data_IF_137518714873
#
_entry.id   IF_137518714873
#
_cell.length_a   1.000
_cell.length_b   1.000
_cell.length_c   1.000
_cell.angle_alpha   90.00
_cell.angle_beta   90.00
_cell.angle_gamma   90.00
#
_symmetry.space_group_name_H-M   'P 1'
#
loop_
_entity.id
_entity.type
_entity.pdbx_description
1 polymer ?
#
# COMPACT_ATOMS: atom_id res chain seq x y z
N UNK A 1 -10.58 19.91 13.76
CA UNK A 1 -11.88 20.76 12.80
C UNK A 1 -13.11 19.22 12.70
N UNK A 2 -12.57 18.04 12.38
CA UNK A 2 -13.76 17.26 12.44
C UNK A 2 -14.51 16.94 13.49
N UNK A 3 -13.60 16.76 14.60
CA UNK A 3 -14.01 16.41 15.82
C UNK A 3 -14.85 17.23 16.41
N UNK A 4 -14.36 18.77 16.63
CA UNK A 4 -14.61 19.76 16.77
C UNK A 4 -15.87 20.44 16.08
N UNK A 5 -16.28 20.26 14.64
CA UNK A 5 -17.14 20.58 14.00
C UNK A 5 -17.40 21.58 13.77
N UNK A 6 -16.16 22.90 14.31
CA UNK A 6 -15.04 24.28 14.04
C UNK A 6 -14.10 24.34 13.83
N UNK A 7 -13.29 24.92 12.84
CA UNK A 7 -12.41 25.75 12.85
C UNK A 7 -11.65 26.33 14.09
N UNK A 8 -10.62 25.60 13.88
CA UNK A 8 -9.90 25.72 15.55
C UNK A 8 -8.75 26.90 15.79
N UNK A 9 -8.41 26.87 14.37
CA UNK A 9 -7.59 28.11 14.27
C UNK A 9 -7.81 29.06 12.84
N UNK A 10 -8.93 29.87 12.99
CA UNK A 10 -9.44 30.84 11.69
C UNK A 10 -8.36 31.22 11.28
N UNK A 11 -8.09 31.31 9.91
CA UNK A 11 -7.33 31.71 8.80
C UNK A 11 -6.33 31.44 8.41
N UNK A 12 -5.56 29.92 9.15
CA UNK A 12 -4.60 29.34 8.75
C UNK A 12 -5.62 28.39 7.38
N UNK A 13 -4.92 27.58 6.48
CA UNK A 13 -4.81 26.87 5.79
C UNK A 13 -4.74 25.56 5.98
N UNK A 14 -6.29 24.46 6.15
CA UNK A 14 -5.53 23.24 6.17
C UNK A 14 -4.93 22.42 5.77
N UNK A 15 -4.87 22.63 4.89
CA UNK A 15 -3.59 21.84 4.00
C UNK A 15 -2.76 23.03 2.69
N UNK A 16 -1.65 22.80 2.68
CA UNK A 16 -0.30 23.17 1.99
C UNK A 16 -0.11 22.57 0.92
N UNK A 17 -0.15 22.69 -0.30
CA UNK A 17 0.35 21.99 -1.44
C UNK A 17 1.69 22.64 -2.12
N UNK A 18 2.62 22.12 -2.71
CA UNK A 18 3.52 22.41 -3.36
C UNK A 18 3.83 21.42 -4.41
N UNK A 19 3.78 21.96 -5.76
CA UNK A 19 4.21 21.07 -6.91
C UNK A 19 5.06 21.12 -7.67
N UNK A 20 6.04 20.10 -8.66
CA UNK A 20 7.25 20.51 -8.97
C UNK A 20 6.90 20.75 -10.64
N UNK A 21 7.05 21.81 -11.20
CA UNK A 21 6.16 22.20 -12.87
C UNK A 21 7.15 20.98 -13.51
N UNK A 22 8.62 21.04 -12.89
CA UNK A 22 9.69 20.73 -13.80
C UNK A 22 9.56 19.12 -13.82
N UNK A 23 8.63 18.06 -13.44
CA UNK A 23 8.70 16.91 -13.65
C UNK A 23 8.27 16.63 -15.00
N UNK A 24 7.35 17.31 -15.69
CA UNK A 24 6.86 17.06 -17.12
C UNK A 24 8.18 17.59 -18.33
N UNK A 25 9.43 18.45 -17.66
CA UNK A 25 10.10 18.55 -18.80
C UNK A 25 11.16 19.07 -18.42
N UNK A 26 11.78 18.30 -17.08
CA UNK A 26 13.45 17.75 -17.30
C UNK A 26 13.55 16.21 -17.36
N UNK A 27 14.05 15.71 -17.94
CA UNK A 27 14.31 14.78 -18.15
C UNK A 27 15.24 13.95 -16.98
N UNK A 28 16.10 14.62 -16.07
CA UNK A 28 16.65 14.32 -14.49
C UNK A 28 15.49 14.47 -13.74
N UNK A 29 14.43 14.71 -13.72
CA UNK A 29 13.48 14.81 -12.74
C UNK A 29 12.71 13.19 -13.12
N UNK A 30 12.93 12.67 -11.53
CA UNK A 30 12.11 11.02 -11.55
C UNK A 30 12.44 10.17 -12.70
N UNK A 31 13.94 10.04 -12.83
CA UNK A 31 14.27 9.43 -14.16
C UNK A 31 13.39 9.67 -15.24
N UNK A 32 13.11 11.04 -15.73
CA UNK A 32 12.13 10.90 -16.87
C UNK A 32 11.23 10.92 -17.25
N UNK A 33 10.63 10.25 -16.39
CA UNK A 33 9.16 9.96 -16.18
C UNK A 33 8.42 11.61 -15.81
N UNK A 34 7.40 12.01 -16.86
CA UNK A 34 6.58 12.75 -16.90
C UNK A 34 5.38 12.27 -15.63
N UNK A 35 4.24 13.20 -15.39
CA UNK A 35 2.64 13.29 -14.90
C UNK A 35 1.90 12.61 -16.02
N UNK A 36 0.86 11.35 -15.41
CA UNK A 36 -0.35 11.34 -16.36
C UNK A 36 -1.25 12.14 -15.44
N UNK A 37 -2.47 12.70 -16.38
CA UNK A 37 -3.37 13.90 -16.01
C UNK A 37 -4.50 13.22 -16.37
N UNK A 38 -4.60 12.19 -16.41
CA UNK A 38 -6.21 10.87 -17.21
C UNK A 38 -6.36 10.86 -15.75
N UNK A 39 -7.82 10.53 -15.95
CA UNK A 39 -8.98 10.25 -14.92
C UNK A 39 -9.27 8.74 -15.14
N UNK A 40 -8.46 8.02 -16.20
CA UNK A 40 -9.21 6.48 -16.39
C UNK A 40 -7.95 5.80 -16.32
N UNK A 41 -6.77 5.82 -15.64
CA UNK A 41 -5.70 5.01 -14.91
C UNK A 41 -5.10 4.18 -16.78
N UNK A 42 -5.23 4.89 -17.42
CA UNK A 42 -4.43 4.67 -18.42
C UNK A 42 -2.77 5.28 -18.59
N UNK A 43 -2.00 5.44 -17.13
CA UNK A 43 -1.17 5.88 -17.49
C UNK A 43 0.57 5.51 -18.18
N UNK A 44 0.13 4.06 -18.36
CA UNK A 44 1.47 3.03 -18.76
C UNK A 44 2.43 3.28 -18.04
N UNK A 45 3.41 4.04 -18.30
CA UNK A 45 4.90 4.41 -17.63
C UNK A 45 4.56 5.53 -17.13
N UNK A 46 4.27 6.52 -17.04
CA UNK A 46 3.91 7.64 -16.74
C UNK A 46 3.38 7.53 -15.05
N UNK A 47 3.64 8.94 -14.17
CA UNK A 47 2.95 8.69 -12.79
C UNK A 47 1.88 9.63 -13.19
N UNK A 48 0.73 8.24 -12.19
CA UNK A 48 -0.82 8.88 -12.05
C UNK A 48 -0.20 9.91 -10.89
N UNK A 49 -1.02 11.07 -11.73
CA UNK A 49 -1.11 12.11 -10.73
C UNK A 49 -2.47 12.57 -9.86
N UNK A 50 -3.26 11.71 -10.06
CA UNK A 50 -4.57 11.66 -9.40
C UNK A 50 -4.14 10.72 -8.15
N UNK A 51 -3.30 9.72 -8.35
CA UNK A 51 -3.00 8.45 -7.35
C UNK A 51 -2.24 9.14 -6.37
N UNK A 52 -1.24 10.02 -6.52
CA UNK A 52 -0.52 11.08 -5.94
C UNK A 52 -1.02 11.88 -5.31
N UNK A 53 -1.41 12.80 -5.61
CA UNK A 53 -2.24 14.24 -5.13
C UNK A 53 -3.46 13.49 -4.08
N UNK A 54 -4.10 12.31 -4.65
CA UNK A 54 -4.79 11.66 -3.57
C UNK A 54 -4.90 11.35 -2.24
N UNK A 55 -3.11 10.96 -2.23
CA UNK A 55 -2.62 10.18 -1.42
C UNK A 55 -1.73 11.28 -0.66
N UNK A 56 -1.23 12.51 -1.09
CA UNK A 56 -0.81 13.66 -0.63
C UNK A 56 -1.75 14.30 0.33
N UNK A 57 -3.13 14.31 -0.19
CA UNK A 57 -4.49 15.20 0.40
C UNK A 57 -4.29 14.29 1.34
N UNK A 58 -4.74 13.11 1.30
CA UNK A 58 -4.92 12.12 2.64
C UNK A 58 -4.54 12.27 3.88
N UNK A 59 -3.04 12.86 3.65
CA UNK A 59 -1.93 12.76 4.90
C UNK A 59 -2.31 14.01 5.54
N UNK A 60 -2.76 15.21 4.74
CA UNK A 60 -3.34 16.47 4.93
C UNK A 60 -4.39 16.60 5.70
N UNK A 61 -5.14 15.35 5.38
CA UNK A 61 -6.47 14.96 6.43
C UNK A 61 -6.57 14.24 7.55
N UNK A 62 -5.54 14.23 7.93
CA UNK A 62 -4.99 13.24 9.12
C UNK A 62 -4.71 11.80 8.88
N UNK A 63 -4.48 11.03 7.76
CA UNK A 63 -3.73 10.13 7.48
C UNK A 63 -2.40 10.02 7.85
N UNK A 64 -2.34 10.39 9.11
CA UNK A 64 -0.99 10.62 9.70
C UNK A 64 -0.52 10.48 11.31
N UNK A 65 0.15 10.22 11.63
CA UNK A 65 1.21 9.88 12.93
C UNK A 65 2.03 11.22 12.96
N UNK A 66 1.63 12.07 14.31
CA UNK A 66 2.88 13.09 15.04
C UNK A 66 3.45 12.15 16.16
N UNK A 67 3.46 11.18 16.43
CA UNK A 67 4.05 11.27 17.34
C UNK A 67 5.88 10.66 16.91
N UNK A 68 6.66 11.45 17.67
CA UNK A 68 8.11 11.21 16.55
C UNK A 68 8.55 9.80 16.85
N UNK A 69 8.80 8.77 16.24
CA UNK A 69 8.80 7.60 15.71
C UNK A 69 10.51 7.19 15.94
N UNK A 70 11.16 8.04 16.50
CA UNK A 70 12.63 7.73 16.80
C UNK A 70 12.80 8.30 18.25
N UNK A 71 11.91 9.09 19.20
CA UNK A 71 11.74 9.02 20.56
C UNK A 71 10.76 8.49 21.26
N UNK A 72 9.32 8.66 20.83
CA UNK A 72 8.06 8.43 20.80
C UNK A 72 7.22 9.01 21.88
N UNK A 73 8.05 10.53 21.24
CA UNK A 73 7.50 11.51 21.97
C UNK A 73 6.39 12.24 21.06
N UNK A 74 5.55 12.10 22.17
CA UNK A 74 4.02 13.00 21.18
C UNK A 74 4.27 14.47 21.05
N UNK A 75 3.74 15.03 19.57
CA UNK A 75 3.61 16.33 19.19
C UNK A 75 3.14 17.08 20.35
N UNK A 76 3.96 18.41 20.91
CA UNK A 76 3.56 19.01 21.69
C UNK A 76 3.27 18.66 22.85
N UNK A 77 3.80 16.95 23.07
CA UNK A 77 3.18 16.42 24.12
C UNK A 77 1.20 16.52 24.37
N UNK A 78 1.08 16.30 23.62
CA UNK A 78 -0.41 16.10 23.09
C UNK A 78 -0.60 14.22 22.28
N UNK A 79 -1.45 13.57 23.06
CA UNK A 79 -1.74 12.66 22.27
C UNK A 79 -2.62 12.69 20.39
N UNK A 80 -2.27 12.47 19.20
CA UNK A 80 -3.00 12.96 18.38
C UNK A 80 -3.97 11.53 18.13
N UNK A 81 -5.06 11.78 17.39
CA UNK A 81 -6.36 10.39 17.54
C UNK A 81 -6.01 10.14 16.77
N UNK A 82 -4.85 9.56 15.95
CA UNK A 82 -4.20 8.48 14.60
C UNK A 82 -3.59 7.37 16.16
N UNK A 83 -3.20 7.76 17.21
CA UNK A 83 -2.67 6.81 18.83
C UNK A 83 -3.62 5.91 19.50
N UNK A 84 -4.52 6.74 18.56
CA UNK A 84 -5.92 5.93 19.52
C UNK A 84 -6.36 4.71 18.67
N UNK A 85 -6.39 4.71 17.73
CA UNK A 85 -6.03 2.97 17.00
C UNK A 85 -4.95 2.97 16.66
N UNK A 86 -3.77 2.91 17.00
CA UNK A 86 -2.14 2.55 16.97
C UNK A 86 -2.40 1.39 17.17
N UNK A 87 -2.68 0.25 17.40
CA UNK A 87 -2.07 -1.12 18.46
C UNK A 87 -1.09 -1.83 18.08
N UNK A 88 0.08 -1.68 19.21
CA UNK A 88 0.86 -3.09 19.07
C UNK A 88 0.66 -4.17 19.59
N UNK A 89 0.44 -5.18 18.92
CA UNK A 89 -0.03 -6.34 19.25
C UNK A 89 0.76 -7.34 20.04
N UNK A 90 2.13 -7.05 20.27
CA UNK A 90 2.92 -7.78 21.24
C UNK A 90 2.85 -7.22 22.68
N UNK A 91 1.96 -5.85 22.74
CA UNK A 91 2.31 -5.26 24.09
C UNK A 91 0.39 -5.22 23.97
N UNK A 92 -0.36 -5.56 23.65
CA UNK A 92 -1.94 -5.45 23.78
C UNK A 92 -1.82 -3.94 24.06
N UNK A 93 -1.08 -2.82 23.67
CA UNK A 93 -1.82 -1.97 24.03
C UNK A 93 -2.16 -0.78 22.70
N UNK A 94 -2.58 0.30 22.93
CA UNK A 94 -2.55 1.53 22.00
C UNK A 94 -1.68 1.97 22.09
N UNK A 95 -0.94 3.16 21.23
CA UNK A 95 0.02 4.37 21.58
C UNK A 95 -0.56 5.09 22.41
N UNK A 96 -1.61 5.68 22.38
CA UNK A 96 -2.48 6.58 23.37
C UNK A 96 -2.55 5.80 25.27
N UNK A 97 -2.06 4.55 25.32
CA UNK A 97 -2.11 3.51 26.72
C UNK A 97 -0.72 3.13 27.30
N UNK A 98 0.09 3.92 26.43
CA UNK A 98 1.54 3.70 26.70
C UNK A 98 1.94 4.37 27.77
N UNK A 99 2.76 3.90 28.52
CA UNK A 99 2.83 5.27 29.48
C UNK A 99 4.38 5.66 29.00
N UNK A 100 4.74 5.48 28.59
CA UNK A 100 6.28 6.65 28.10
C UNK A 100 6.18 6.60 26.53
N UNK A 101 7.59 7.05 26.70
CA UNK A 101 7.70 7.48 25.23
C UNK A 101 9.06 6.56 24.20
N UNK A 102 9.33 5.59 25.59
CA UNK A 102 10.28 4.39 25.03
C UNK A 102 9.71 3.31 24.67
N UNK A 103 8.19 3.34 24.92
CA UNK A 103 7.12 2.14 24.70
C UNK A 103 6.84 2.49 22.96
N UNK A 104 6.36 3.72 22.90
CA UNK A 104 5.76 3.96 21.80
C UNK A 104 6.83 3.57 20.93
N UNK A 105 8.14 4.43 21.06
CA UNK A 105 9.66 4.00 19.72
C UNK A 105 9.92 2.76 19.86
N UNK A 106 9.73 1.68 20.94
CA UNK A 106 10.16 0.38 20.70
C UNK A 106 8.90 -0.18 19.39
N UNK A 107 7.75 0.29 19.48
CA UNK A 107 6.43 -0.09 19.47
C UNK A 107 6.44 0.34 17.34
N UNK A 108 7.23 1.84 17.26
CA UNK A 108 7.35 2.27 16.15
C UNK A 108 7.84 1.45 14.88
N UNK A 109 9.01 0.63 15.72
CA UNK A 109 10.07 -0.90 14.98
C UNK A 109 9.69 -1.77 14.99
N UNK A 110 8.49 -2.20 15.61
CA UNK A 110 7.81 -3.64 15.95
C UNK A 110 7.27 -4.05 14.54
N UNK A 111 7.98 -4.54 13.60
CA UNK A 111 7.93 -4.64 11.93
C UNK A 111 6.46 -6.06 11.93
N UNK A 112 5.68 -5.27 11.60
CA UNK A 112 4.35 -6.31 11.36
C UNK A 112 3.57 -6.76 12.61
N UNK A 113 3.65 -6.00 13.59
CA UNK A 113 3.45 -5.86 15.05
C UNK A 113 2.58 -5.10 15.47
N UNK A 114 2.73 -4.05 14.42
CA UNK A 114 1.61 -2.40 14.93
C UNK A 114 0.25 -2.81 13.61
N UNK A 115 -0.39 -2.71 14.14
CA UNK A 115 -2.19 -2.70 13.50
C UNK A 115 -2.74 -1.33 14.00
N UNK A 116 -4.08 -1.22 12.75
CA UNK A 116 -5.13 -0.18 13.15
C UNK A 116 -6.30 -0.59 13.48
N UNK A 117 -6.40 -0.60 14.65
CA UNK A 117 -7.85 -1.15 15.43
C UNK A 117 -8.49 0.06 15.55
N UNK A 118 -9.11 0.42 14.21
CA UNK A 118 -10.58 1.23 14.25
C UNK A 118 -11.19 0.47 13.56
N UNK A 119 -12.54 0.52 13.73
CA UNK A 119 -13.41 -0.37 13.26
C UNK A 119 -13.79 -0.02 12.13
N UNK A 120 -14.06 0.85 11.13
CA UNK A 120 -14.04 1.43 9.87
C UNK A 120 -13.37 0.97 8.53
N UNK A 121 -11.95 1.26 9.15
CA UNK A 121 -10.77 0.89 8.76
C UNK A 121 -11.10 -1.24 8.59
N UNK A 122 -11.00 -1.52 9.37
CA UNK A 122 -10.74 -2.94 9.75
C UNK A 122 -12.22 -3.73 9.01
N UNK A 123 -13.29 -3.50 9.19
CA UNK A 123 -15.23 -3.25 8.13
C UNK A 123 -14.61 -3.64 7.06
N UNK A 124 -13.66 -2.24 6.36
CA UNK A 124 -13.07 -2.48 4.59
C UNK A 124 -12.08 -3.30 4.60
N UNK A 125 -11.21 -3.64 5.88
CA UNK A 125 -10.14 -4.52 4.93
C UNK A 125 -10.76 -6.12 5.32
N UNK A 126 -11.98 -6.28 6.28
CA UNK A 126 -12.48 -7.54 5.43
C UNK A 126 -13.17 -7.76 4.03
N UNK A 127 -13.45 -6.98 3.53
CA UNK A 127 -14.29 -7.01 2.35
C UNK A 127 -12.99 -6.79 1.00
N UNK A 128 -11.54 -5.79 1.39
CA UNK A 128 -11.16 -5.15 0.77
C UNK A 128 -9.74 -6.39 0.35
N UNK A 129 -9.33 -6.56 1.45
CA UNK A 129 -8.13 -7.32 1.36
C UNK A 129 -8.22 -8.60 1.14
N UNK A 130 -7.64 -9.61 0.17
CA UNK A 130 -7.58 -11.05 -0.14
C UNK A 130 -6.75 -11.37 0.93
N UNK A 131 -7.65 -12.97 1.27
CA UNK A 131 -6.77 -13.58 2.07
C UNK A 131 -5.48 -14.23 1.36
N UNK A 132 -4.60 -14.61 2.15
CA UNK A 132 -3.58 -14.93 1.74
C UNK A 132 -2.52 -13.86 1.96
N UNK A 133 -1.60 -14.40 3.83
CA UNK A 133 -0.65 -13.57 3.59
C UNK A 133 0.77 -13.80 3.13
N UNK A 134 1.28 -13.83 2.11
CA UNK A 134 2.97 -14.13 2.19
C UNK A 134 3.60 -14.32 3.13
N UNK A 135 3.97 -15.82 3.05
CA UNK A 135 5.21 -16.41 4.11
C UNK A 135 5.98 -17.47 3.08
N UNK A 136 7.10 -17.74 3.82
CA UNK A 136 8.35 -18.66 4.10
C UNK A 136 7.86 -19.79 4.53
N UNK A 137 7.48 -20.83 4.40
CA UNK A 137 7.61 -21.62 5.62
C UNK A 137 8.63 -22.31 5.58
N UNK A 138 9.46 -22.78 6.60
CA UNK A 138 10.34 -23.32 6.94
C UNK A 138 10.13 -24.51 7.35
N UNK A 139 10.11 -25.98 6.57
CA UNK A 139 9.51 -27.22 7.26
C UNK A 139 10.17 -28.73 7.46
N UNK A 140 11.60 -27.74 7.05
CA UNK A 140 13.08 -28.94 7.66
C UNK A 140 14.44 -27.82 7.64
N UNK A 141 15.34 -27.95 8.61
CA UNK A 141 15.26 -28.92 9.65
C UNK A 141 14.51 -28.25 10.70
N UNK A 142 14.33 -29.28 12.30
CA UNK A 142 13.00 -28.42 13.46
C UNK A 142 13.67 -27.22 14.25
N UNK A 143 15.21 -26.95 13.91
CA UNK A 143 15.72 -26.12 14.68
C UNK A 143 15.48 -24.98 14.19
N UNK A 144 15.05 -24.58 12.76
CA UNK A 144 14.49 -23.67 12.21
C UNK A 144 13.13 -23.30 11.42
N UNK A 145 12.29 -24.56 11.72
CA UNK A 145 11.16 -24.37 11.64
C UNK A 145 10.34 -24.09 11.99
N UNK A 146 9.31 -22.67 10.80
CA UNK A 146 8.44 -21.80 11.23
C UNK A 146 8.05 -21.04 10.19
N UNK A 147 6.89 -20.03 10.65
CA UNK A 147 6.88 -19.14 9.27
C UNK A 147 7.96 -18.10 9.32
N UNK A 148 8.20 -17.45 8.43
CA UNK A 148 9.40 -16.35 8.04
C UNK A 148 8.49 -15.24 7.16
N UNK A 149 8.36 -14.29 7.70
CA UNK A 149 7.71 -12.82 6.87
C UNK A 149 8.39 -12.63 5.91
N UNK A 150 7.48 -12.84 4.84
CA UNK A 150 8.47 -12.01 2.83
C UNK A 150 7.65 -10.85 2.71
N UNK A 151 8.71 -10.33 1.45
CA UNK A 151 8.40 -9.53 0.99
C UNK A 151 8.44 -10.17 -0.36
N UNK A 152 7.09 -10.02 -1.12
CA UNK A 152 6.44 -10.99 -2.26
C UNK A 152 7.29 -10.02 -3.45
N UNK A 153 7.60 -10.84 -4.78
CA UNK A 153 8.09 -10.09 -6.03
C UNK A 153 6.59 -9.16 -6.49
N UNK A 154 6.75 -8.20 -7.00
CA UNK A 154 5.78 -7.85 -8.74
C UNK A 154 6.24 -8.07 -9.79
N UNK A 155 7.05 -9.09 -10.05
CA UNK A 155 7.13 -9.82 -11.21
C UNK A 155 7.21 -11.66 -10.86
N UNK A 156 7.14 -12.07 -11.87
CA UNK A 156 6.94 -13.44 -11.63
C UNK A 156 5.31 -13.63 -11.18
N UNK A 157 5.61 -14.92 -10.82
CA UNK A 157 4.07 -15.70 -10.59
C UNK A 157 3.81 -15.40 -9.12
N UNK A 158 2.41 -14.64 -8.71
CA UNK A 158 2.18 -14.72 -7.16
C UNK A 158 2.16 -15.77 -6.44
N UNK A 159 2.53 -15.73 -5.39
CA UNK A 159 2.42 -16.83 -3.96
C UNK A 159 1.24 -17.36 -4.15
N UNK A 160 0.75 -18.57 -4.23
CA UNK A 160 -0.43 -19.47 -4.28
C UNK A 160 -0.58 -20.36 -2.87
N UNK A 161 -1.59 -21.05 -2.56
CA UNK A 161 -1.54 -21.90 -1.68
C UNK A 161 -2.19 -23.30 -2.76
N UNK A 162 -1.82 -24.16 -2.60
CA UNK A 162 -0.38 -24.72 -1.94
C UNK A 162 0.45 -24.11 -3.07
N UNK A 163 1.46 -23.87 -2.12
CA UNK A 163 2.90 -23.17 -2.42
C UNK A 163 3.73 -23.88 -3.15
N UNK A 164 5.10 -23.56 -3.42
CA UNK A 164 6.02 -24.31 -4.21
C UNK A 164 7.00 -24.71 -2.84
N UNK A 165 7.25 -25.84 -3.16
CA UNK A 165 8.22 -26.52 -1.66
C UNK A 165 9.35 -27.09 -2.66
N UNK A 166 10.26 -27.13 -1.75
CA UNK A 166 11.51 -27.59 -2.14
C UNK A 166 12.81 -27.28 -1.23
N UNK A 167 13.89 -28.19 -1.62
CA UNK A 167 15.05 -27.93 -0.36
C UNK A 167 16.28 -26.82 -1.39
N UNK A 168 16.25 -26.03 -0.27
CA UNK A 168 17.88 -24.45 -0.41
C UNK A 168 18.66 -24.89 -0.54
N UNK A 169 18.74 -24.33 -1.88
CA UNK A 169 20.12 -24.12 -2.39
C UNK A 169 21.23 -22.93 -2.40
N UNK A 170 22.50 -22.45 -1.83
CA UNK A 170 22.78 -21.41 -2.07
C UNK A 170 23.06 -21.23 -3.41
N UNK A 171 22.74 -20.23 -3.99
CA UNK A 171 23.22 -19.57 -5.25
C UNK A 171 24.78 -19.79 -5.48
N UNK A 172 26.02 -19.96 -6.47
CA UNK A 172 27.12 -19.11 -6.69
C UNK A 172 27.34 -19.08 -8.30
N UNK A 173 27.96 -17.91 -8.20
CA UNK A 173 27.81 -17.36 -9.55
C UNK A 173 29.44 -17.46 -10.21
N UNK A 174 30.42 -17.60 -8.91
CA UNK A 174 31.65 -17.87 -8.98
C UNK A 174 32.40 -16.52 -9.56
N UNK A 175 31.89 -15.32 -8.92
CA UNK A 175 32.42 -13.85 -9.30
C UNK A 175 32.27 -13.04 -8.33
N UNK A 176 33.24 -12.68 -7.67
CA UNK A 176 32.97 -11.26 -6.35
C UNK A 176 32.48 -12.02 -5.16
N UNK A 177 31.09 -11.53 -5.16
CA UNK A 177 30.30 -11.70 -4.23
C UNK A 177 29.43 -13.08 -4.16
N UNK A 178 29.82 -14.00 -4.03
CA UNK A 178 29.40 -15.59 -5.26
C UNK A 178 27.75 -15.62 -5.01
N UNK A 179 27.21 -15.49 -4.37
CA UNK A 179 26.16 -15.72 -3.50
C UNK A 179 24.97 -14.46 -4.24
N UNK A 180 25.09 -13.57 -4.78
CA UNK A 180 24.59 -12.46 -5.60
C UNK A 180 23.86 -12.85 -6.88
N UNK A 181 24.35 -13.60 -7.56
CA UNK A 181 23.72 -14.21 -9.11
C UNK A 181 23.35 -13.01 -9.66
N UNK A 182 24.41 -12.05 -9.65
CA UNK A 182 24.64 -11.26 -11.05
C UNK A 182 25.22 -11.62 -12.16
N UNK A 183 26.06 -13.07 -12.12
CA UNK A 183 26.54 -13.81 -13.47
C UNK A 183 25.36 -14.53 -13.57
N UNK A 184 25.94 -15.67 -14.64
CA UNK A 184 25.32 -17.10 -14.51
C UNK A 184 26.01 -17.62 -13.83
N UNK A 185 25.08 -18.78 -13.05
CA UNK A 185 25.39 -19.73 -11.95
C UNK A 185 26.23 -20.67 -12.36
N UNK A 186 27.28 -21.11 -11.84
CA UNK A 186 28.29 -22.05 -11.96
C UNK A 186 28.02 -23.15 -11.12
N UNK A 187 27.27 -22.94 -10.44
CA UNK A 187 26.87 -24.41 -9.57
C UNK A 187 25.13 -25.15 -9.66
N UNK A 188 24.64 -24.87 -11.46
CA UNK A 188 23.21 -24.63 -11.57
C UNK A 188 23.05 -26.02 -11.41
N UNK A 189 24.22 -27.26 -11.45
CA UNK A 189 23.61 -28.86 -11.21
C UNK A 189 22.97 -29.05 -10.08
N UNK A 190 23.08 -28.27 -8.90
CA UNK A 190 22.54 -28.28 -7.69
C UNK A 190 21.25 -27.47 -7.83
N UNK A 191 21.36 -26.32 -8.27
CA UNK A 191 20.34 -25.43 -8.15
C UNK A 191 18.61 -25.56 -8.78
N UNK A 192 18.98 -26.48 -9.72
CA UNK A 192 17.75 -27.38 -10.70
C UNK A 192 17.25 -28.33 -10.13
N UNK A 193 16.06 -28.16 -9.85
CA UNK A 193 14.84 -28.41 -9.50
C UNK A 193 14.28 -27.75 -7.98
N UNK A 194 15.23 -27.33 -7.21
CA UNK A 194 15.43 -26.73 -6.02
C UNK A 194 15.18 -25.56 -5.66
N UNK A 195 15.21 -24.49 -4.50
CA UNK A 195 14.69 -23.38 -4.21
C UNK A 195 16.09 -22.55 -4.10
N UNK A 196 16.34 -21.86 -5.24
CA UNK A 196 17.48 -20.98 -4.88
C UNK A 196 17.46 -19.58 -3.77
N UNK A 197 18.85 -19.80 -3.28
CA UNK A 197 18.77 -18.60 -2.07
C UNK A 197 19.55 -17.76 -2.33
N UNK A 198 19.49 -16.54 -2.65
CA UNK A 198 20.72 -15.28 -3.39
C UNK A 198 21.00 -14.68 -2.16
N UNK A 199 21.93 -13.81 -2.52
CA UNK A 199 22.15 -12.60 -1.49
C UNK A 199 21.78 -11.57 -2.19
N UNK A 200 20.97 -10.22 -1.56
CA UNK A 200 20.70 -9.18 -1.87
C UNK A 200 22.40 -8.35 -2.50
N UNK A 201 22.60 -7.67 -3.45
CA UNK A 201 24.07 -7.13 -4.40
C UNK A 201 23.91 -6.05 -5.00
N UNK A 202 24.77 -6.39 -6.22
CA UNK A 202 25.38 -5.12 -6.66
C UNK A 202 24.26 -4.90 -8.18
N UNK A 203 23.42 -5.93 -8.79
CA UNK A 203 22.58 -6.20 -9.70
C UNK A 203 20.86 -6.17 -9.04
N UNK A 204 19.98 -5.82 -9.82
CA UNK A 204 19.02 -5.91 -9.99
C UNK A 204 18.15 -7.42 -9.73
N UNK A 205 16.62 -7.12 -9.01
CA UNK A 205 16.55 -8.58 -8.38
C UNK A 205 15.70 -9.47 -9.20
N UNK A 206 15.30 -8.53 -10.52
CA UNK A 206 15.48 -9.28 -11.99
C UNK A 206 15.96 -10.08 -12.73
N UNK A 207 17.69 -9.43 -12.55
CA UNK A 207 18.63 -10.02 -13.15
C UNK A 207 19.34 -11.23 -11.83
N UNK A 208 19.03 -10.92 -10.44
CA UNK A 208 18.88 -12.32 -10.20
C UNK A 208 18.18 -13.51 -10.16
N UNK A 209 17.17 -13.13 -10.17
CA UNK A 209 16.07 -14.23 -10.57
C UNK A 209 15.64 -14.88 -11.97
N UNK A 210 15.80 -14.32 -12.72
CA UNK A 210 16.41 -14.80 -14.39
C UNK A 210 17.74 -15.67 -13.86
N UNK A 211 18.95 -14.96 -13.49
CA UNK A 211 19.70 -16.30 -13.57
C UNK A 211 19.82 -17.66 -12.81
N UNK A 212 18.96 -17.44 -11.86
CA UNK A 212 18.85 -18.69 -10.73
C UNK A 212 17.77 -19.75 -11.64
N UNK A 213 16.71 -18.59 -12.50
CA UNK A 213 15.75 -19.19 -13.51
C UNK A 213 15.95 -20.42 -14.72
N UNK A 214 17.21 -19.35 -14.90
CA UNK A 214 18.05 -19.91 -15.78
C UNK A 214 19.32 -21.21 -15.90
N UNK A 215 19.38 -21.16 -14.02
CA UNK A 215 20.11 -22.65 -14.23
C UNK A 215 18.95 -23.27 -13.20
N UNK A 216 17.71 -23.49 -13.46
CA UNK A 216 16.41 -24.57 -13.63
C UNK A 216 15.92 -24.23 -11.93
N UNK A 217 16.20 -22.95 -10.92
CA UNK A 217 15.36 -23.28 -9.87
C UNK A 217 14.07 -22.94 -10.17
N UNK A 218 13.38 -23.80 -9.29
CA UNK A 218 11.88 -23.43 -8.91
C UNK A 218 11.03 -22.68 -8.33
N UNK A 219 12.13 -21.77 -7.44
CA UNK A 219 11.56 -20.81 -6.93
C UNK A 219 13.25 -19.92 -6.45
N UNK A 220 13.13 -18.60 -5.96
CA UNK A 220 14.05 -17.80 -5.35
C UNK A 220 13.35 -17.42 -3.79
N UNK A 221 15.01 -17.53 -3.09
CA UNK A 221 14.83 -16.48 -2.01
C UNK A 221 15.57 -15.65 -1.74
N UNK A 222 15.84 -14.39 -2.03
CA UNK A 222 16.51 -13.14 -1.50
C UNK A 222 16.59 -12.79 -0.25
N UNK A 223 17.87 -13.38 0.40
CA UNK A 223 18.76 -12.55 1.48
C UNK A 223 19.12 -11.43 1.69
N UNK A 224 18.43 -10.46 2.38
CA UNK A 224 18.53 -9.07 2.31
C UNK A 224 20.10 -8.67 2.80
N UNK A 225 20.51 -7.61 2.70
CA UNK A 225 21.90 -7.20 3.14
C UNK A 225 21.89 -6.10 4.37
N UNK A 226 20.92 -6.00 4.33
CA UNK A 226 20.74 -5.00 5.84
C UNK A 226 20.18 -5.22 6.44
N UNK A 227 19.79 -4.81 8.14
CA UNK A 227 19.51 -5.02 8.75
C UNK A 227 17.91 -4.53 9.13
N UNK A 228 17.24 -5.24 9.51
CA UNK A 228 15.77 -4.61 9.70
C UNK A 228 14.80 -5.24 9.62
N UNK A 229 13.48 -5.06 9.18
CA UNK A 229 12.15 -5.24 9.22
C UNK A 229 12.10 -6.37 8.06
N UNK A 230 11.00 -7.28 8.08
CA UNK A 230 11.06 -7.88 6.74
C UNK A 230 10.92 -6.78 5.55
N UNK A 231 11.75 -7.46 4.62
CA UNK A 231 11.79 -6.59 3.79
C UNK A 231 10.58 -6.54 2.77
N UNK A 232 10.61 -5.50 2.46
CA UNK A 232 9.14 -4.91 1.70
C UNK A 232 9.82 -5.80 0.29
N UNK A 233 8.87 -5.93 -0.69
CA UNK A 233 8.88 -6.45 -2.19
C UNK A 233 10.07 -6.44 -2.57
N UNK A 234 9.97 -7.63 -3.77
CA UNK A 234 11.29 -7.42 -4.53
C UNK A 234 10.34 -6.47 -6.06
N UNK A 235 11.21 -5.16 -6.21
CA UNK A 235 10.84 -4.57 -7.72
C UNK A 235 10.96 -4.49 -8.92
N UNK A 236 10.78 -3.95 -9.87
CA UNK A 236 11.14 -4.45 -11.22
C UNK A 236 10.13 -5.56 -11.67
N UNK A 237 9.94 -5.11 -13.19
CA UNK A 237 9.32 -5.65 -14.02
C UNK A 237 10.41 -6.79 -15.31
N UNK A 238 10.13 -8.15 -15.64
CA UNK A 238 10.58 -8.63 -16.65
C UNK A 238 9.32 -10.00 -16.86
N UNK A 239 8.44 -9.79 -18.13
CA UNK A 239 7.73 -11.11 -18.23
C UNK A 239 8.33 -12.30 -18.38
N UNK A 240 9.57 -12.33 -18.52
CA UNK A 240 10.73 -13.79 -18.64
C UNK A 240 10.67 -14.60 -17.65
N UNK A 241 10.42 -13.95 -16.04
CA UNK A 241 10.30 -14.87 -15.14
C UNK A 241 9.16 -15.54 -15.00
N UNK A 242 9.38 -17.24 -15.03
CA UNK A 242 8.00 -17.38 -14.57
C UNK A 242 8.19 -18.47 -13.28
N UNK A 243 9.40 -18.14 -12.17
CA UNK A 243 9.04 -18.89 -11.36
C UNK A 243 9.24 -17.76 -9.97
N UNK A 244 8.39 -18.09 -8.77
CA UNK A 244 7.95 -16.83 -7.79
C UNK A 244 9.33 -16.39 -6.83
N UNK A 245 9.44 -15.44 -6.63
CA UNK A 245 10.38 -15.20 -5.67
C UNK A 245 9.85 -13.96 -4.27
N UNK A 246 10.70 -14.34 -3.35
CA UNK A 246 10.69 -13.68 -1.73
C UNK A 246 12.20 -13.27 -1.91
N UNK A 247 11.58 -12.14 -0.93
CA UNK A 247 12.98 -11.35 0.09
C UNK A 247 12.30 -11.43 1.52
N UNK A 248 13.85 -12.25 2.26
CA UNK A 248 13.61 -12.13 3.71
C UNK A 248 14.66 -10.95 4.64
N UNK A 249 14.64 -11.36 5.59
CA UNK A 249 15.68 -10.31 6.37
C UNK A 249 17.59 -10.75 6.26
N UNK A 250 17.93 -9.83 6.13
CA UNK A 250 19.59 -10.49 6.43
C UNK A 250 19.71 -11.50 7.31
N UNK A 251 18.71 -11.52 8.68
CA UNK A 251 19.01 -12.51 9.68
C UNK A 251 18.22 -13.77 9.57
N UNK A 252 17.42 -13.56 8.89
CA UNK A 252 16.22 -14.84 8.32
C UNK A 252 17.38 -15.29 7.43
N UNK A 253 17.91 -14.76 6.44
CA UNK A 253 19.25 -15.01 5.30
C UNK A 253 20.27 -15.81 6.24
N UNK A 254 20.86 -15.30 6.98
CA UNK A 254 22.02 -16.09 8.10
C UNK A 254 20.86 -17.26 8.51
N UNK A 255 20.07 -17.47 9.00
CA UNK A 255 19.58 -18.15 9.63
C UNK A 255 19.97 -19.78 8.62
N UNK A 256 19.03 -19.31 7.81
CA UNK A 256 18.77 -20.27 6.37
C UNK A 256 20.23 -21.02 5.93
N UNK A 257 20.93 -19.84 5.52
CA UNK A 257 22.36 -20.32 5.62
C UNK A 257 23.60 -21.20 6.78
N UNK A 258 23.32 -20.89 7.88
CA UNK A 258 23.95 -21.83 8.81
C UNK A 258 23.40 -23.67 8.76
N UNK A 259 22.08 -23.56 8.22
CA UNK A 259 21.52 -24.85 8.19
C UNK A 259 21.53 -25.83 7.06
N UNK A 260 22.31 -25.12 6.15
CA UNK A 260 22.08 -25.70 4.52
C UNK A 260 23.05 -27.05 4.36
N UNK A 261 23.98 -27.56 5.31
CA UNK A 261 24.56 -28.39 5.54
C UNK A 261 23.65 -29.26 6.37
N UNK A 262 22.54 -29.09 6.83
CA UNK A 262 21.77 -30.24 7.75
C UNK A 262 20.47 -30.50 6.20
N UNK A 263 20.36 -29.57 5.70
CA UNK A 263 19.34 -29.74 3.99
C UNK A 263 18.19 -28.48 4.87
N UNK A 264 18.22 -27.80 4.15
CA UNK A 264 16.66 -26.64 4.70
C UNK A 264 15.69 -26.87 3.72
N UNK A 265 14.36 -28.05 4.17
CA UNK A 265 12.88 -27.45 3.30
C UNK A 265 12.02 -26.57 2.98
N UNK A 266 11.87 -26.52 2.46
CA UNK A 266 11.00 -24.96 2.97
C UNK A 266 10.21 -24.78 1.61
N UNK A 267 8.82 -24.68 1.63
CA UNK A 267 7.23 -23.58 1.01
C UNK A 267 7.32 -22.23 1.05
N UNK A 268 7.30 -22.02 -0.16
CA UNK A 268 7.25 -20.25 -0.23
C UNK A 268 5.64 -20.51 -0.95
N UNK A 269 4.95 -19.64 -0.17
CA UNK A 269 3.28 -19.43 -0.25
C UNK A 269 2.58 -18.57 0.40
N UNK A 270 1.19 -18.57 0.53
CA UNK A 270 0.37 -17.69 1.03
C UNK A 270 -0.33 -18.75 2.27
N UNK A 271 -0.51 -17.63 3.85
CA UNK A 271 -1.28 -18.20 4.59
C UNK A 271 -2.68 -17.92 4.52
N UNK A 272 -3.40 -18.76 4.28
CA UNK A 272 -4.85 -18.53 3.91
C UNK A 272 -5.71 -17.80 5.00
N UNK A 273 -4.96 -18.28 6.69
CA UNK A 273 -5.81 -18.45 7.12
C UNK A 273 -5.86 -16.58 7.92
N UNK A 274 -4.84 -15.93 7.04
CA UNK A 274 -4.83 -14.63 7.34
C UNK A 274 -5.29 -13.61 6.15
N UNK A 275 -5.51 -12.38 6.27
CA UNK A 275 -5.61 -11.55 5.26
C UNK A 275 -4.58 -11.10 4.49
N UNK A 276 -4.08 -10.63 3.87
CA UNK A 276 -2.74 -9.85 2.90
C UNK A 276 -2.68 -8.28 3.99
N UNK A 277 -1.64 -8.58 4.65
CA UNK A 277 -1.44 -6.83 5.14
C UNK A 277 -2.03 -7.17 6.28
N UNK A 278 -2.29 -7.99 7.12
CA UNK A 278 -3.45 -8.03 8.34
C UNK A 278 -2.84 -8.70 9.77
N UNK A 279 -3.41 -8.46 11.05
CA UNK A 279 -2.74 -8.88 11.99
C UNK A 279 -3.70 -9.82 11.80
N UNK A 280 -4.11 -11.18 13.22
CA UNK A 280 -4.88 -12.48 13.22
C UNK A 280 -5.97 -12.43 13.05
N UNK A 281 -6.68 -10.90 13.73
CA UNK A 281 -8.26 -10.51 13.91
C UNK A 281 -8.79 -9.64 13.06
N UNK A 282 -7.31 -9.62 11.96
CA UNK A 282 -8.28 -8.44 10.27
C UNK A 282 -7.86 -7.34 10.44
N UNK A 283 -7.21 -6.98 11.78
CA UNK A 283 -6.54 -5.55 11.67
C UNK A 283 -5.42 -5.10 10.79
N UNK A 284 -6.13 -4.14 9.92
CA UNK A 284 -4.54 -3.62 8.85
C UNK A 284 -3.47 -3.74 9.75
N UNK A 285 -2.33 -3.99 9.13
CA UNK A 285 -1.34 -3.71 9.59
C UNK A 285 -0.61 -2.47 9.22
N UNK A 286 -0.04 -1.28 9.94
CA UNK A 286 0.58 0.20 9.61
C UNK A 286 1.75 -0.54 9.68
N UNK A 287 2.99 0.76 8.91
CA UNK A 287 4.20 0.42 8.27
C UNK A 287 4.84 0.14 9.31
N UNK A 288 5.24 0.01 10.26
CA UNK A 288 6.04 -0.05 11.49
C UNK A 288 7.71 -1.16 10.83
N UNK A 289 8.74 0.27 10.41
CA UNK A 289 10.11 -0.22 9.69
C UNK A 289 11.06 0.23 10.98
N UNK A 290 11.95 -0.71 11.03
CA UNK A 290 13.42 -0.89 11.52
C UNK A 290 14.16 -0.59 10.43
N UNK A 291 15.37 0.60 10.02
CA UNK A 291 15.08 1.35 10.77
C UNK A 291 14.11 2.14 10.36
N UNK A 292 13.47 3.43 11.09
CA UNK A 292 12.51 4.10 11.15
C UNK A 292 12.63 4.92 9.84
N UNK A 293 11.51 4.67 8.97
CA UNK A 293 11.78 5.57 7.71
C UNK A 293 11.04 6.96 7.73
N UNK A 294 11.51 7.74 8.23
CA UNK A 294 11.15 9.37 8.64
C UNK A 294 9.83 9.85 7.56
N UNK A 295 8.82 10.32 7.78
CA UNK A 295 7.43 10.44 7.23
C UNK A 295 6.91 8.99 6.15
N UNK A 296 7.42 8.22 6.65
CA UNK A 296 6.72 7.04 5.78
C UNK A 296 6.02 6.06 7.58
N UNK A 297 7.20 5.75 8.28
CA UNK A 297 6.77 4.73 9.62
C UNK A 297 5.29 5.17 10.13
N UNK A 298 4.75 4.64 10.41
CA UNK A 298 3.63 4.54 11.08
C UNK A 298 2.24 5.37 10.41
N UNK A 299 2.81 6.04 9.28
CA UNK A 299 1.74 6.66 8.79
C UNK A 299 1.18 6.42 7.23
N UNK A 300 1.50 5.22 7.56
CA UNK A 300 1.30 4.43 5.87
C UNK A 300 0.21 2.72 6.35
N UNK A 301 -0.45 2.13 5.39
CA UNK A 301 -0.44 0.96 5.43
C UNK A 301 0.68 0.08 4.98
N UNK A 302 0.88 -1.44 5.85
CA UNK A 302 2.26 -2.35 5.83
C UNK A 302 1.54 -2.85 4.43
N UNK A 303 3.01 -2.82 3.30
CA UNK A 303 3.20 -2.87 1.93
C UNK A 303 3.15 -4.22 1.47
N UNK A 304 2.41 -5.18 2.74
CA UNK A 304 1.64 -6.64 1.97
C UNK A 304 0.43 -6.38 1.87
N UNK A 305 -0.59 -5.37 1.78
CA UNK A 305 -1.61 -5.05 1.55
C UNK A 305 -1.91 -5.44 0.14
N UNK A 306 -3.00 -6.53 0.45
CA UNK A 306 -3.10 -6.97 -1.19
C UNK A 306 -4.68 -6.96 -1.70
N UNK A 307 -5.58 -6.99 -2.63
CA UNK A 307 -5.05 -5.75 -3.14
C UNK A 307 -4.11 -4.49 -2.90
N UNK A 308 -3.24 -3.79 -3.52
CA UNK A 308 -2.28 -2.60 -3.03
C UNK A 308 -3.07 -1.44 -2.56
N UNK A 309 -2.99 -0.84 -1.09
CA UNK A 309 -4.06 0.42 -1.19
C UNK A 309 -3.11 1.79 -1.05
N UNK A 310 -4.46 2.62 -1.12
CA UNK A 310 -3.92 4.03 -1.40
C UNK A 310 -2.77 4.88 -0.14
N UNK A 311 -2.07 4.09 0.29
CA UNK A 311 -1.81 4.82 1.58
C UNK A 311 -0.67 3.98 2.22
N UNK A 312 -0.44 3.06 1.01
CA UNK A 312 0.72 2.38 0.94
C UNK A 312 2.41 3.16 0.79
N UNK A 313 3.28 3.33 1.51
CA UNK A 313 4.61 3.80 1.13
C UNK A 313 5.04 4.08 -0.06
N UNK A 314 4.36 3.47 -1.39
CA UNK A 314 4.59 3.89 -2.90
C UNK A 314 3.52 3.53 -3.21
N UNK A 315 3.75 4.25 -4.25
CA UNK A 315 2.65 4.00 -5.52
C UNK A 315 2.59 2.41 -6.37
N UNK A 316 1.46 1.80 -6.16
CA UNK A 316 1.91 0.47 -7.15
C UNK A 316 0.62 0.66 -8.32
N UNK A 317 1.00 -0.30 -9.37
CA UNK A 317 -0.21 0.33 -10.80
C UNK A 317 -1.19 -0.36 -10.74
N UNK A 318 -1.82 -1.42 -9.49
CA UNK A 318 -3.33 -1.70 -9.68
C UNK A 318 -3.89 -0.82 -8.44
N UNK A 319 -3.47 0.47 -8.20
CA UNK A 319 -3.96 1.49 -7.14
C UNK A 319 -5.10 2.31 -8.67
N UNK A 320 -6.49 1.99 -8.68
CA UNK A 320 -7.28 2.66 -9.28
C UNK A 320 -8.07 3.63 -8.60
N UNK A 321 -7.57 5.28 -8.01
CA UNK A 321 -8.30 6.03 -7.80
C UNK A 321 -9.68 6.66 -8.30
N UNK A 322 -10.46 7.09 -7.32
CA UNK A 322 -12.07 6.78 -7.09
C UNK A 322 -12.90 5.27 -7.50
N UNK A 323 -12.72 4.50 -8.04
CA UNK A 323 -13.15 3.31 -8.30
C UNK A 323 -13.18 2.42 -7.35
N UNK A 324 -12.10 2.04 -6.77
CA UNK A 324 -11.98 0.93 -5.43
C UNK A 324 -11.39 1.75 -3.99
N UNK A 325 -12.31 2.22 -3.18
CA UNK A 325 -12.42 2.68 -1.81
C UNK A 325 -11.48 1.83 -1.06
N UNK A 326 -10.83 1.54 -1.04
CA UNK A 326 -9.60 0.96 0.04
C UNK A 326 -9.89 0.99 1.32
N UNK A 327 -8.68 0.83 2.03
CA UNK A 327 -8.71 1.00 3.75
C UNK A 327 -9.19 1.96 3.69
N UNK A 328 -8.76 3.42 3.11
CA UNK A 328 -8.10 4.45 3.67
C UNK A 328 -9.44 5.54 4.00
N UNK A 329 -10.57 5.50 2.93
CA UNK A 329 -11.51 6.09 3.72
C UNK A 329 -12.77 5.69 5.08
N UNK A 330 -12.24 4.17 5.56
CA UNK A 330 -12.47 3.97 6.79
C UNK A 330 -11.71 4.48 7.57
N UNK A 331 -10.59 4.73 7.72
CA UNK A 331 -9.47 5.11 8.60
C UNK A 331 -9.65 6.77 8.72
N UNK A 332 -10.48 7.56 7.62
CA UNK A 332 -10.96 8.66 7.50
C UNK A 332 -11.87 8.47 8.54
N UNK A 333 -12.33 7.71 8.53
CA UNK A 333 -14.04 7.61 9.29
C UNK A 333 -13.57 7.17 11.08
N UNK A 334 -12.76 6.63 11.12
CA UNK A 334 -12.18 6.29 12.30
C UNK A 334 -11.21 7.37 13.13
N UNK A 335 -10.67 8.13 12.27
CA UNK A 335 -10.20 10.06 13.09
C UNK A 335 -11.40 11.07 13.23
N UNK A 336 -12.57 10.36 12.38
CA UNK A 336 -13.53 11.25 12.81
C UNK A 336 -14.08 12.06 11.64
N UNK A 337 -13.78 11.90 10.05
CA UNK A 337 -14.13 12.42 9.06
C UNK A 337 -15.63 11.81 9.13
N UNK A 338 -16.46 12.45 8.28
CA UNK A 338 -17.89 12.05 8.34
C UNK A 338 -17.84 11.64 6.44
N UNK A 339 -17.73 9.95 5.97
CA UNK A 339 -17.91 10.00 4.74
C UNK A 339 -19.91 10.15 4.10
N UNK A 340 -18.84 10.96 3.08
CA UNK A 340 -20.17 10.59 2.05
C UNK A 340 -20.94 9.56 1.60
N UNK A 341 -21.79 8.96 1.88
CA UNK A 341 -22.57 7.95 1.01
C UNK A 341 -22.90 8.29 -0.46
N UNK A 342 -23.26 9.71 -0.37
CA UNK A 342 -23.88 10.20 -1.76
C UNK A 342 -23.69 11.56 -2.18
N UNK A 343 -23.57 11.67 -3.68
CA UNK A 343 -22.83 13.00 -4.18
C UNK A 343 -23.76 13.83 -3.58
N UNK A 344 -23.21 15.16 -3.12
CA UNK A 344 -23.68 16.56 -2.40
C UNK A 344 -23.69 17.61 -3.26
N UNK A 345 -25.13 18.14 -3.69
CA UNK A 345 -24.46 19.23 -4.68
C UNK A 345 -24.81 20.49 -3.70
N UNK A 346 -24.08 21.30 -3.21
CA UNK A 346 -24.10 22.37 -2.83
C UNK A 346 -25.17 22.10 -1.14
N UNK A 347 -24.83 20.83 -1.09
CA UNK A 347 -25.47 20.66 0.40
C UNK A 347 -26.64 19.69 -0.11
N UNK A 348 -27.11 19.57 -1.11
CA UNK A 348 -28.51 18.91 -1.59
C UNK A 348 -27.55 17.65 -1.82
N UNK A 349 -28.26 16.66 -1.12
CA UNK A 349 -28.07 15.27 -1.41
C UNK A 349 -28.90 14.86 -2.50
N UNK A 350 -28.04 14.34 -3.54
CA UNK A 350 -28.67 14.06 -5.04
C UNK A 350 -29.23 12.40 -5.16
N UNK A 351 -29.18 11.44 -3.45
CA UNK A 351 -28.90 10.33 -3.55
C UNK A 351 -28.48 9.10 -4.73
N UNK A 352 -27.35 9.82 -5.36
CA UNK A 352 -26.52 9.24 -6.13
C UNK A 352 -25.11 8.72 -5.10
N UNK A 353 -25.03 7.47 -5.73
CA UNK A 353 -24.19 6.71 -4.41
C UNK A 353 -22.59 8.02 -5.26
N UNK A 354 -21.58 7.42 -5.01
CA UNK A 354 -20.16 8.38 -4.83
C UNK A 354 -19.57 7.76 -6.61
N UNK A 355 -19.99 8.00 -7.38
CA UNK A 355 -19.67 7.70 -9.09
C UNK A 355 -18.77 8.54 -9.44
N UNK A 356 -17.44 7.34 -9.63
CA UNK A 356 -16.27 8.39 -9.74
C UNK A 356 -16.66 9.35 -10.68
N UNK A 357 -15.78 10.94 -10.55
CA UNK A 357 -15.78 11.91 -11.08
C UNK A 357 -17.21 12.52 -11.28
N UNK A 358 -18.29 12.29 -10.72
CA UNK A 358 -19.61 12.98 -10.73
C UNK A 358 -19.69 14.16 -10.14
N UNK A 359 -18.75 14.37 -8.74
CA UNK A 359 -18.87 15.84 -8.19
C UNK A 359 -18.02 16.35 -9.16
N UNK A 360 -16.55 16.02 -9.60
CA UNK A 360 -15.94 16.85 -10.82
C UNK A 360 -16.63 17.17 -12.13
N UNK A 361 -17.50 16.38 -12.82
CA UNK A 361 -18.21 16.94 -13.86
C UNK A 361 -19.34 17.76 -13.52
N UNK A 362 -20.20 17.78 -12.22
CA UNK A 362 -20.43 19.00 -11.55
C UNK A 362 -19.76 20.32 -12.05
N UNK A 363 -18.60 19.68 -11.04
CA UNK A 363 -17.75 21.12 -11.07
C UNK A 363 -17.27 21.66 -12.52
N UNK A 364 -17.22 20.90 -13.48
CA UNK A 364 -17.11 21.89 -14.61
C UNK A 364 -18.48 22.24 -15.36
N UNK A 365 -19.25 22.08 -15.00
CA UNK A 365 -20.98 22.28 -15.36
C UNK A 365 -21.25 23.94 -14.55
N UNK A 366 -20.60 24.16 -13.68
CA UNK A 366 -20.41 25.10 -12.60
C UNK A 366 -19.06 26.37 -13.55
N UNK A 367 -18.28 25.65 -13.35
CA UNK A 367 -17.26 26.61 -14.12
C UNK A 367 -17.39 26.85 -15.90
N UNK A 368 -18.22 26.10 -16.10
CA UNK A 368 -18.23 26.64 -17.89
C UNK A 368 -20.09 27.44 -17.57
N UNK A 369 -20.35 27.55 -16.75
CA UNK A 369 -22.11 27.93 -16.73
C UNK A 369 -21.52 29.64 -16.83
N UNK A 370 -22.59 30.80 -17.15
CA UNK A 370 -22.29 31.99 -17.11
C UNK A 370 -23.74 32.60 -16.12
N UNK A 371 -24.61 31.70 -16.09
CA UNK A 371 -25.58 31.62 -15.15
C UNK A 371 -26.28 30.43 -14.49
N UNK A 372 -27.42 30.73 -13.76
CA UNK A 372 -27.90 29.22 -13.05
C UNK A 372 -28.57 28.91 -13.87
N UNK A 373 -28.96 29.23 -14.98
CA UNK A 373 -30.07 28.33 -15.96
C UNK A 373 -29.36 27.27 -17.14
N UNK A 374 -27.95 28.12 -17.44
CA UNK A 374 -27.05 27.08 -17.74
C UNK A 374 -26.55 26.25 -17.29
N UNK A 375 -26.16 26.34 -15.73
CA UNK A 375 -25.48 25.59 -14.63
C UNK A 375 -26.44 24.22 -14.78
N UNK A 376 -28.00 24.31 -14.28
CA UNK A 376 -28.98 22.91 -14.02
C UNK A 376 -28.95 22.78 -15.67
N UNK A 377 -29.16 23.36 -16.96
CA UNK A 377 -28.94 22.88 -17.63
C UNK A 377 -27.70 21.20 -17.93
N UNK A 378 -27.06 22.06 -17.62
CA UNK A 378 -25.56 21.81 -17.90
C UNK A 378 -25.85 20.28 -17.04
N UNK A 379 -25.57 20.26 -15.64
CA UNK A 379 -25.93 19.17 -14.65
C UNK A 379 -27.45 18.53 -15.31
N UNK A 380 -28.23 19.02 -15.93
CA UNK A 380 -29.73 17.93 -16.47
C UNK A 380 -29.46 16.93 -18.01
N UNK A 381 -27.95 17.59 -18.64
CA UNK A 381 -27.59 16.99 -19.37
C UNK A 381 -26.45 15.61 -18.98
N UNK A 382 -26.06 16.18 -18.29
CA UNK A 382 -25.10 14.82 -17.51
C UNK A 382 -26.17 13.83 -16.88
N UNK A 383 -26.76 14.49 -15.94
CA UNK A 383 -28.34 13.35 -15.49
C UNK A 383 -28.50 12.69 -16.61
N UNK A 384 -29.06 12.91 -17.84
CA UNK A 384 -29.43 12.25 -19.09
C UNK A 384 -28.50 11.43 -19.01
N UNK A 385 -27.23 11.65 -19.24
CA UNK A 385 -25.81 11.03 -20.04
C UNK A 385 -25.88 9.82 -18.79
N UNK A 386 -25.66 9.77 -17.35
CA UNK A 386 -25.85 9.08 -16.61
C UNK A 386 -26.59 8.06 -16.60
N UNK A 387 -28.22 8.20 -16.97
CA UNK A 387 -29.22 7.37 -16.90
C UNK A 387 -28.98 6.64 -17.80
N UNK A 388 -28.65 6.94 -19.50
CA UNK A 388 -28.85 6.49 -20.36
C UNK A 388 -27.54 5.26 -20.57
N UNK A 389 -26.61 5.72 -19.69
CA UNK A 389 -25.09 4.69 -18.88
C UNK A 389 -25.73 3.53 -18.41
N UNK A 390 -27.02 3.54 -17.50
CA UNK A 390 -27.25 2.98 -16.69
C UNK A 390 -26.70 3.21 -15.33
N UNK A 391 -26.26 3.93 -15.33
CA UNK A 391 -25.44 4.30 -13.99
C UNK A 391 -26.09 4.95 -12.62
N UNK A 392 -27.47 5.58 -13.11
CA UNK A 392 -28.18 6.30 -12.06
C UNK A 392 -29.63 6.04 -12.67
N UNK A 393 -30.57 5.96 -11.73
CA UNK A 393 -31.94 5.61 -12.27
C UNK A 393 -32.87 6.97 -12.60
N UNK A 394 -33.99 6.75 -12.83
CA UNK A 394 -34.71 7.88 -13.72
C UNK A 394 -35.20 9.10 -12.07
N UNK A 395 -35.29 8.47 -10.22
CA UNK A 395 -35.09 9.45 -9.28
C UNK A 395 -34.20 10.09 -9.08
N UNK A 396 -33.03 9.13 -9.09
CA UNK A 396 -31.70 9.90 -8.63
C UNK A 396 -31.31 11.05 -9.97
N UNK A 397 -31.58 10.41 -11.43
CA UNK A 397 -31.42 12.29 -12.11
C UNK A 397 -32.34 13.41 -11.74
N UNK A 398 -34.00 13.09 -11.25
CA UNK A 398 -34.58 13.83 -10.76
C UNK A 398 -34.33 14.80 -9.78
N UNK A 399 -33.59 13.94 -8.59
CA UNK A 399 -32.65 14.36 -7.42
C UNK A 399 -31.68 15.66 -7.85
N UNK A 400 -30.99 15.45 -8.53
CA UNK A 400 -29.63 15.58 -8.93
C UNK A 400 -29.88 16.93 -9.65
N UNK A 401 -31.13 16.87 -10.58
CA UNK A 401 -31.76 18.10 -11.35
C UNK A 401 -32.25 19.38 -10.56
N UNK A 402 -32.88 18.69 -9.46
CA UNK A 402 -33.69 19.21 -8.62
C UNK A 402 -32.72 20.28 -7.37
N UNK A 403 -32.03 18.85 -6.70
CA UNK A 403 -30.42 19.87 -5.89
C UNK A 403 -29.89 20.87 -6.86
N UNK A 404 -29.25 21.16 -8.20
CA UNK A 404 -28.77 21.98 -8.91
C UNK A 404 -29.73 22.89 -9.00
N UNK A 405 -30.82 23.06 -9.87
CA UNK A 405 -32.18 24.36 -9.32
C UNK A 405 -32.37 25.28 -7.97
N UNK A 406 -32.05 23.88 -6.90
CA UNK A 406 -32.05 24.68 -5.12
C UNK A 406 -30.55 25.10 -5.38
N UNK A 407 -29.31 25.22 -5.87
CA UNK A 407 -28.39 25.24 -5.39
C UNK A 407 -28.12 27.33 -5.71
N UNK A 408 -26.91 27.52 -4.74
CA UNK A 408 -26.65 28.97 -5.36
C UNK A 408 -25.73 29.32 -6.11
N UNK A 409 -25.42 27.77 -6.93
CA UNK A 409 -24.43 27.94 -8.07
C UNK A 409 -24.28 28.68 -9.25
N UNK A 410 -23.73 29.34 -9.87
CA UNK A 410 -23.55 30.19 -11.12
C UNK A 410 -24.91 29.96 -12.23
#
# INVERSE_FOLDING_TARGET
DAISGVDQVPGFVDIGSNFNSSVDDDPNCLGGRGWYYGLDHNEGTAIDFLTVLTHELAHGLGHSNFVNELSGANFLGLTDIYSHFTLDNTTGLHWNEMATDAERAASAVNCRNVAWDGPAATARALTYLSPGTPLLTVDAPASIAGGYPVGAAAFGPQLSNPGVSGTVVLANDGVGATADACEPLVNAGAVAGNVALVDRGACAFVTKVLNAEAAGAIAVIVADNVNGCPPAGLGGADPGITIPSVRITLADGNTLKSELGTGVDVTLGVDPTRLAGADAVGHPLVNAVDPVALGSSISHWDPLTFPNTLMEPAINTDLIPGVDLDLSPGQMSDVGWTLMTTTLLDGCDTGIGLIPFLAGQIEVCRLNAANHGQFVSCVSHLGNDLKKAGLITGAQKGQLTSCAGGSSLP
#
